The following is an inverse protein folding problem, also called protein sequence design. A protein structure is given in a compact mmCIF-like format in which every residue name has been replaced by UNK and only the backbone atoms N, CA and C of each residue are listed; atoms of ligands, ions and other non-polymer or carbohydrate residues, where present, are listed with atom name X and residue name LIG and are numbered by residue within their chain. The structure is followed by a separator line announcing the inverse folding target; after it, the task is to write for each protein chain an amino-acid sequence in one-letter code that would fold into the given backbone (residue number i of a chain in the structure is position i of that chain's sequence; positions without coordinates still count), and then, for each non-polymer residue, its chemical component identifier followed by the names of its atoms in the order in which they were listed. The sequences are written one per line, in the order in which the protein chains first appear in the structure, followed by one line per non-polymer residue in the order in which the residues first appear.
data_IF_351802571562
#
_entry.id   IF_351802571562
#
_cell.length_a   1.000
_cell.length_b   1.000
_cell.length_c   1.000
_cell.angle_alpha   90.00
_cell.angle_beta   90.00
_cell.angle_gamma   90.00
#
_symmetry.space_group_name_H-M   'P 1'
#
loop_
_entity.id
_entity.type
_entity.pdbx_description
1 polymer ?
#
# COMPACT_ATOMS: atom_id res chain seq x y z
N UNK A 1 -46.98 -46.02 20.49
CA UNK A 1 -46.13 -46.36 20.69
C UNK A 1 -44.70 -45.70 20.06
N UNK A 2 -43.79 -44.76 20.74
CA UNK A 2 -43.18 -44.36 19.85
C UNK A 2 -41.65 -44.87 19.97
N UNK A 3 -41.02 -44.96 18.55
CA UNK A 3 -39.78 -45.48 18.50
C UNK A 3 -38.58 -44.07 18.23
N UNK A 4 -38.12 -44.20 19.32
CA UNK A 4 -36.75 -43.29 19.24
C UNK A 4 -36.29 -44.37 18.55
N UNK A 5 -35.70 -43.57 16.98
CA UNK A 5 -33.72 -43.35 16.20
C UNK A 5 -32.82 -42.70 17.00
N UNK A 6 -31.95 -42.93 17.19
CA UNK A 6 -31.04 -42.43 18.12
C UNK A 6 -30.27 -41.72 17.00
N UNK A 7 -29.49 -40.72 17.21
CA UNK A 7 -27.79 -40.20 17.07
C UNK A 7 -27.57 -40.67 15.85
N UNK A 8 -27.40 -39.05 14.91
CA UNK A 8 -26.49 -39.51 13.96
C UNK A 8 -26.03 -37.85 13.72
N UNK A 9 -25.14 -37.54 14.75
CA UNK A 9 -24.33 -36.05 14.48
C UNK A 9 -23.71 -36.02 13.13
N UNK A 10 -24.35 -35.62 12.41
CA UNK A 10 -23.95 -34.82 10.93
C UNK A 10 -24.19 -33.38 10.39
N UNK A 11 -23.28 -32.47 10.75
CA UNK A 11 -23.23 -31.32 9.93
C UNK A 11 -24.34 -30.25 10.25
N UNK A 12 -24.75 -29.60 10.91
CA UNK A 12 -25.59 -28.75 11.20
C UNK A 12 -24.76 -27.48 10.68
N UNK A 13 -24.17 -26.79 9.11
CA UNK A 13 -24.10 -25.57 9.45
C UNK A 13 -23.58 -25.70 7.34
N UNK A 14 -24.93 -26.01 6.82
CA UNK A 14 -25.10 -25.34 5.03
C UNK A 14 -25.98 -24.33 4.96
N UNK A 15 -25.99 -23.01 6.33
CA UNK A 15 -26.39 -22.03 5.85
C UNK A 15 -25.61 -21.56 4.85
N UNK A 16 -26.45 -21.83 3.50
CA UNK A 16 -26.11 -21.04 2.17
C UNK A 16 -25.19 -20.08 2.33
N UNK A 17 -24.26 -20.66 1.53
CA UNK A 17 -22.75 -19.92 1.02
C UNK A 17 -23.23 -19.36 -0.12
N UNK A 18 -23.08 -17.82 -0.29
CA UNK A 18 -23.17 -17.08 -1.79
C UNK A 18 -21.95 -17.77 -2.25
N UNK A 19 -22.72 -18.13 -3.79
CA UNK A 19 -21.79 -18.49 -4.74
C UNK A 19 -20.76 -18.20 -5.15
N UNK A 20 -20.21 -16.88 -4.67
CA UNK A 20 -19.02 -16.20 -5.07
C UNK A 20 -18.21 -16.31 -3.59
N UNK A 21 -18.62 -16.85 -2.80
CA UNK A 21 -17.71 -17.76 -1.40
C UNK A 21 -17.10 -18.99 -1.31
N UNK A 22 -17.96 -19.81 -2.39
CA UNK A 22 -17.74 -21.03 -2.99
C UNK A 22 -16.71 -21.92 -2.87
N UNK A 23 -16.20 -21.22 -3.84
CA UNK A 23 -14.58 -21.69 -4.15
C UNK A 23 -13.82 -21.30 -2.79
N UNK A 24 -13.91 -20.00 -1.93
CA UNK A 24 -13.06 -20.30 -0.69
C UNK A 24 -13.04 -21.05 0.25
N UNK A 25 -14.08 -22.32 -0.17
CA UNK A 25 -14.31 -23.51 0.79
C UNK A 25 -14.04 -24.65 -0.31
N UNK A 26 -13.44 -24.77 -1.53
CA UNK A 26 -13.17 -26.13 -2.05
C UNK A 26 -11.65 -26.68 -1.30
N UNK A 27 -11.13 -26.59 -0.32
CA UNK A 27 -10.80 -27.49 0.39
C UNK A 27 -11.70 -28.89 0.98
N UNK A 28 -12.64 -28.41 1.61
CA UNK A 28 -13.52 -28.69 1.87
C UNK A 28 -14.63 -29.38 1.44
N UNK A 29 -14.55 -29.10 -0.08
CA UNK A 29 -15.76 -30.04 -1.20
C UNK A 29 -14.85 -31.65 -1.58
N UNK A 30 -15.78 -32.51 -1.19
CA UNK A 30 -15.35 -33.81 -1.28
C UNK A 30 -14.76 -33.54 -2.65
N UNK A 31 -14.05 -35.10 -2.77
CA UNK A 31 -13.14 -35.61 -3.66
C UNK A 31 -13.42 -35.96 -4.92
N UNK A 32 -15.17 -36.56 -5.52
CA UNK A 32 -15.55 -36.38 -6.51
C UNK A 32 -16.20 -35.42 -7.11
N UNK A 33 -16.61 -34.46 -6.62
CA UNK A 33 -16.61 -33.16 -6.85
C UNK A 33 -15.48 -32.49 -7.30
N UNK A 34 -14.71 -32.12 -6.65
CA UNK A 34 -12.76 -31.70 -7.24
C UNK A 34 -12.63 -32.24 -8.13
N UNK A 35 -12.38 -33.49 -8.39
CA UNK A 35 -11.34 -34.05 -9.48
C UNK A 35 -11.78 -33.88 -10.56
N UNK A 36 -12.84 -34.05 -11.25
CA UNK A 36 -13.22 -33.75 -12.38
C UNK A 36 -12.51 -32.15 -12.51
N UNK A 37 -12.62 -31.25 -12.14
CA UNK A 37 -12.46 -30.16 -11.97
C UNK A 37 -11.37 -29.75 -12.42
N UNK A 38 -10.31 -30.62 -11.51
CA UNK A 38 -8.65 -30.40 -11.62
C UNK A 38 -8.29 -30.41 -13.06
N UNK A 39 -8.88 -32.05 -13.22
CA UNK A 39 -8.69 -32.44 -14.20
C UNK A 39 -8.79 -31.69 -15.59
N UNK A 40 -10.00 -31.06 -15.47
CA UNK A 40 -10.35 -30.14 -16.51
C UNK A 40 -9.51 -28.97 -16.37
N UNK A 41 -9.15 -28.42 -15.39
CA UNK A 41 -7.92 -27.08 -14.85
C UNK A 41 -6.87 -27.47 -16.11
N UNK A 42 -6.42 -28.91 -15.67
CA UNK A 42 -4.95 -29.16 -16.61
C UNK A 42 -5.37 -29.32 -18.03
N UNK A 43 -6.27 -29.81 -18.56
CA UNK A 43 -6.68 -29.84 -19.81
C UNK A 43 -7.15 -28.82 -20.77
N UNK A 44 -7.77 -27.73 -20.03
CA UNK A 44 -7.82 -26.54 -20.67
C UNK A 44 -6.57 -25.44 -20.65
N UNK A 45 -5.57 -25.55 -19.55
CA UNK A 45 -4.77 -24.93 -19.66
C UNK A 45 -3.56 -25.59 -20.50
N UNK A 46 -3.31 -26.84 -20.68
CA UNK A 46 -2.70 -27.02 -21.84
C UNK A 46 -3.30 -26.85 -23.10
N UNK A 47 -4.54 -26.75 -23.35
CA UNK A 47 -5.45 -26.23 -24.71
C UNK A 47 -4.82 -24.58 -25.19
N UNK A 48 -5.05 -24.22 -23.84
CA UNK A 48 -4.98 -22.79 -23.94
C UNK A 48 -3.29 -22.66 -24.39
N UNK A 49 -2.37 -22.70 -23.71
CA UNK A 49 -1.09 -23.08 -24.05
C UNK A 49 -0.60 -23.55 -24.86
N UNK A 50 -0.86 -24.27 -25.66
CA UNK A 50 -0.65 -24.66 -26.96
C UNK A 50 -1.40 -23.75 -28.48
N UNK A 51 -2.16 -23.29 -27.68
CA UNK A 51 -2.85 -22.28 -29.01
C UNK A 51 -1.93 -20.63 -28.94
N UNK A 52 -1.21 -20.62 -27.28
CA UNK A 52 -0.77 -19.28 -27.05
C UNK A 52 1.04 -19.07 -27.15
N UNK A 53 0.85 -20.43 -26.64
CA UNK A 53 2.58 -20.10 -26.71
C UNK A 53 3.13 -20.17 -28.31
N UNK A 54 3.16 -20.42 -29.05
CA UNK A 54 3.67 -20.38 -30.37
C UNK A 54 3.40 -18.62 -30.89
N UNK A 55 2.73 -18.22 -30.54
CA UNK A 55 2.68 -16.35 -30.58
C UNK A 55 3.48 -15.72 -30.08
N UNK A 56 3.97 -16.28 -28.91
CA UNK A 56 4.55 -15.07 -27.76
C UNK A 56 5.94 -15.83 -27.54
N UNK A 57 6.35 -16.88 -28.41
CA UNK A 57 8.14 -17.32 -27.78
C UNK A 57 8.52 -16.13 -28.58
N UNK A 58 9.77 -16.02 -27.97
CA UNK A 58 11.30 -14.94 -28.06
C UNK A 58 11.86 -14.88 -26.57
N UNK A 59 12.76 -14.04 -27.24
CA UNK A 59 13.55 -13.54 -26.07
C UNK A 59 12.64 -12.70 -24.83
N UNK A 60 11.68 -12.24 -24.69
CA UNK A 60 11.13 -11.60 -23.82
C UNK A 60 10.63 -12.78 -22.84
N UNK A 61 9.62 -13.62 -23.93
CA UNK A 61 9.33 -14.83 -23.11
C UNK A 61 10.31 -15.24 -22.13
N UNK A 62 11.43 -15.51 -22.68
CA UNK A 62 12.85 -16.74 -22.23
C UNK A 62 13.40 -15.78 -20.87
N UNK A 63 13.06 -14.35 -21.10
CA UNK A 63 13.71 -13.51 -19.80
C UNK A 63 12.48 -13.78 -18.68
N UNK A 64 11.16 -13.47 -18.99
CA UNK A 64 10.23 -13.24 -18.01
C UNK A 64 10.53 -14.63 -17.28
N UNK A 65 10.61 -15.86 -17.79
CA UNK A 65 11.01 -17.51 -17.40
C UNK A 65 11.66 -17.47 -16.64
N UNK A 66 12.99 -16.61 -17.11
CA UNK A 66 14.22 -16.85 -16.01
C UNK A 66 14.03 -15.82 -14.68
N UNK A 67 13.09 -14.46 -14.98
CA UNK A 67 13.06 -13.78 -14.02
C UNK A 67 12.06 -14.45 -12.54
N UNK A 68 11.30 -15.13 -13.69
CA UNK A 68 10.39 -16.16 -12.50
C UNK A 68 10.71 -16.38 -10.98
N UNK A 69 12.24 -17.12 -11.32
CA UNK A 69 12.77 -18.53 -10.59
C UNK A 69 13.31 -17.20 -9.03
N UNK A 70 14.11 -16.18 -10.08
CA UNK A 70 14.67 -15.72 -8.54
C UNK A 70 13.30 -15.03 -7.74
N UNK A 71 12.21 -14.57 -8.35
CA UNK A 71 10.70 -13.67 -8.09
C UNK A 71 10.71 -14.86 -6.66
N UNK A 72 10.14 -16.10 -7.40
CA UNK A 72 9.97 -17.08 -6.37
C UNK A 72 10.56 -17.29 -4.83
N UNK A 73 11.82 -17.39 -5.18
CA UNK A 73 13.11 -17.33 -4.32
C UNK A 73 12.78 -16.35 -3.14
N UNK A 74 12.43 -14.96 -3.73
CA UNK A 74 12.73 -13.91 -2.71
C UNK A 74 10.86 -14.10 -2.06
N UNK A 75 10.08 -14.52 -2.48
CA UNK A 75 8.78 -14.10 -2.14
C UNK A 75 9.38 -15.34 -0.98
N UNK A 76 9.56 -16.33 -1.29
CA UNK A 76 9.57 -17.44 -0.06
C UNK A 76 10.41 -17.21 1.51
N UNK A 77 11.63 -16.67 0.44
CA UNK A 77 13.09 -16.30 1.64
C UNK A 77 11.93 -14.94 2.89
N UNK A 78 11.33 -14.03 2.27
CA UNK A 78 11.04 -12.93 2.77
C UNK A 78 12.28 -11.83 2.92
N UNK A 79 12.02 -10.64 3.37
CA UNK A 79 13.27 -9.55 3.14
C UNK A 79 13.33 -9.13 5.04
N UNK A 80 14.44 -9.41 5.31
CA UNK A 80 14.76 -8.76 7.38
C UNK A 80 13.90 -7.61 7.04
N UNK A 81 13.74 -7.56 8.28
CA UNK A 81 13.36 -6.24 9.09
C UNK A 81 13.31 -6.19 10.61
N UNK A 82 13.56 -4.86 10.58
CA UNK A 82 13.57 -4.49 12.12
C UNK A 82 12.58 -4.02 12.49
N UNK A 83 11.90 -5.22 13.00
CA UNK A 83 10.21 -4.96 13.65
C UNK A 83 10.17 -4.29 14.23
N UNK A 84 10.95 -4.59 15.51
CA UNK A 84 10.95 -3.66 16.67
C UNK A 84 11.49 -2.12 16.55
N UNK A 85 12.24 -1.73 16.31
CA UNK A 85 12.34 -0.46 15.47
C UNK A 85 11.49 0.29 14.51
N UNK A 86 10.71 -0.45 14.17
CA UNK A 86 9.86 0.11 13.09
C UNK A 86 8.94 0.20 13.72
N UNK A 87 8.41 -0.89 14.48
CA UNK A 87 7.15 -0.70 15.70
C UNK A 87 7.18 0.55 16.32
N UNK A 88 8.49 1.16 16.94
CA UNK A 88 8.64 2.16 17.68
C UNK A 88 8.23 3.61 17.16
N UNK A 89 9.13 2.98 16.27
CA UNK A 89 8.83 4.94 15.02
C UNK A 89 7.06 4.74 14.00
N UNK A 90 6.55 3.80 14.02
CA UNK A 90 5.38 3.87 13.59
C UNK A 90 4.44 4.33 15.04
N UNK A 91 4.34 4.06 15.69
CA UNK A 91 3.73 4.37 17.29
C UNK A 91 4.26 6.04 17.13
N UNK A 92 6.17 6.58 17.43
CA UNK A 92 5.98 7.86 17.21
C UNK A 92 5.25 8.49 16.22
N UNK A 93 4.99 8.13 14.78
CA UNK A 93 4.72 8.42 13.35
C UNK A 93 3.25 8.67 13.84
N UNK A 94 2.59 8.21 13.82
CA UNK A 94 0.82 8.15 14.98
C UNK A 94 0.50 8.79 15.77
N UNK A 95 1.34 9.60 16.56
CA UNK A 95 1.30 10.29 17.26
C UNK A 95 1.78 11.64 16.88
N UNK A 96 2.70 11.81 15.95
CA UNK A 96 2.77 13.20 15.07
C UNK A 96 1.88 13.39 14.50
N UNK A 97 1.52 12.28 13.37
CA UNK A 97 0.14 12.55 12.59
C UNK A 97 -1.14 13.06 13.33
N UNK A 98 -1.76 12.46 14.73
CA UNK A 98 -2.47 12.97 14.82
C UNK A 98 -2.79 14.65 15.54
N UNK A 99 -0.89 14.85 15.91
CA UNK A 99 -0.69 16.02 16.29
C UNK A 99 -1.08 17.29 15.39
N UNK A 100 -0.50 16.51 13.73
CA UNK A 100 -0.40 17.36 13.08
C UNK A 100 -1.98 17.80 12.72
N UNK A 101 -2.82 16.49 12.79
CA UNK A 101 -4.85 16.51 12.32
C UNK A 101 -5.09 17.96 13.27
N UNK A 102 -4.17 18.23 14.70
CA UNK A 102 -5.21 18.62 15.62
C UNK A 102 -4.62 19.90 15.46
N UNK A 103 -3.57 20.37 14.76
CA UNK A 103 -2.87 21.57 14.49
C UNK A 103 -3.36 22.21 13.31
N UNK A 104 -4.15 21.56 12.38
CA UNK A 104 -4.47 21.47 10.86
C UNK A 104 -6.05 21.96 11.23
N UNK A 105 -6.83 21.30 12.08
CA UNK A 105 -7.78 21.54 12.61
C UNK A 105 -7.92 23.27 13.73
N UNK A 106 -7.18 23.12 14.46
CA UNK A 106 -7.21 24.43 14.73
C UNK A 106 -6.84 25.72 13.87
N UNK A 107 -6.01 25.59 13.18
CA UNK A 107 -5.47 26.42 12.27
C UNK A 107 -6.45 26.87 10.80
N UNK A 108 -7.26 26.06 10.42
CA UNK A 108 -8.72 26.15 10.09
C UNK A 108 -9.56 26.54 10.72
N UNK A 109 -9.72 26.28 12.12
CA UNK A 109 -10.87 26.87 13.08
C UNK A 109 -12.22 25.45 12.79
N UNK A 110 -12.00 24.85 12.37
CA UNK A 110 -12.60 23.58 12.27
C UNK A 110 -12.38 22.21 12.62
N UNK A 111 -12.75 21.91 14.58
CA UNK A 111 -12.11 21.03 14.76
C UNK A 111 -12.62 19.57 14.36
N UNK A 112 -13.56 19.42 14.04
CA UNK A 112 -14.30 18.35 13.41
C UNK A 112 -13.77 17.85 12.12
N UNK A 113 -12.98 18.43 11.52
CA UNK A 113 -12.50 18.51 9.77
C UNK A 113 -11.30 16.75 9.39
N UNK A 114 -12.37 16.39 9.28
CA UNK A 114 -11.10 14.88 8.37
C UNK A 114 -10.36 15.27 7.30
N UNK A 115 -8.98 15.88 7.78
CA UNK A 115 -7.89 16.44 6.74
C UNK A 115 -7.58 14.70 5.42
N UNK A 116 -8.18 13.85 5.82
CA UNK A 116 -8.15 12.66 4.51
C UNK A 116 -9.18 12.89 3.91
N UNK A 117 -10.11 13.81 3.98
CA UNK A 117 -10.84 13.91 2.57
C UNK A 117 -10.75 14.94 1.99
N UNK A 118 -10.57 14.87 0.74
CA UNK A 118 -10.25 16.20 -0.53
C UNK A 118 -11.03 17.46 -0.18
N UNK A 119 -12.62 16.76 -0.38
CA UNK A 119 -13.44 17.33 -0.44
C UNK A 119 -13.94 18.32 0.87
N UNK A 120 -13.99 17.92 1.45
CA UNK A 120 -14.12 18.65 3.19
C UNK A 120 -12.56 19.09 3.26
N UNK A 121 -11.25 19.04 3.27
CA UNK A 121 -10.60 19.92 3.24
C UNK A 121 -10.78 21.38 2.39
N UNK A 122 -11.17 21.02 1.29
CA UNK A 122 -11.76 22.21 0.17
C UNK A 122 -12.56 22.80 0.69
N UNK A 123 -13.42 22.35 1.51
CA UNK A 123 -14.55 23.77 2.40
C UNK A 123 -14.27 24.14 3.03
N UNK A 124 -13.03 23.67 4.23
CA UNK A 124 -12.56 24.10 5.12
C UNK A 124 -11.60 25.12 5.00
N UNK A 125 -11.02 24.99 3.63
CA UNK A 125 -9.64 26.40 2.96
C UNK A 125 -10.45 26.93 2.93
N UNK A 126 -11.57 27.35 2.29
CA UNK A 126 -12.38 28.40 1.71
C UNK A 126 -13.17 29.08 3.15
N UNK A 127 -14.15 27.95 3.66
CA UNK A 127 -14.32 28.91 4.70
C UNK A 127 -13.27 29.65 5.93
N UNK A 128 -11.92 29.20 5.55
CA UNK A 128 -10.99 29.78 6.41
C UNK A 128 -10.33 31.09 5.67
N UNK A 129 -11.12 31.22 4.29
CA UNK A 129 -10.69 32.77 3.51
C UNK A 129 -9.39 32.44 2.72
N UNK A 130 -8.71 31.06 2.77
CA UNK A 130 -7.11 30.83 2.59
C UNK A 130 -6.70 30.21 0.79
N UNK A 131 -7.70 30.43 0.09
CA UNK A 131 -8.04 30.24 -1.47
C UNK A 131 -8.87 31.17 -1.94
N UNK A 132 -9.14 31.58 -2.96
CA UNK A 132 -9.81 32.54 -3.82
C UNK A 132 -10.25 32.07 -4.47
N UNK A 133 -9.47 31.52 -5.94
CA UNK A 133 -9.83 30.39 -7.10
C UNK A 133 -8.85 29.04 -7.19
N UNK A 134 -9.87 28.70 -7.48
CA UNK A 134 -9.40 27.25 -7.69
C UNK A 134 -8.58 26.09 -8.31
N UNK A 135 -7.78 25.80 -8.80
CA UNK A 135 -7.38 24.97 -10.05
C UNK A 135 -8.40 23.31 -9.80
N UNK A 136 -9.06 23.63 -11.05
CA UNK A 136 -9.73 22.33 -10.89
C UNK A 136 -9.34 21.38 -12.11
N UNK A 137 -9.75 19.86 -11.35
CA UNK A 137 -9.43 18.56 -11.58
C UNK A 137 -9.78 18.62 -13.67
N UNK A 138 -9.24 17.46 -13.83
CA UNK A 138 -10.12 17.09 -15.49
C UNK A 138 -11.28 16.51 -15.05
N UNK A 139 -11.82 16.57 -14.18
CA UNK A 139 -13.01 15.90 -13.31
C UNK A 139 -13.88 17.45 -12.51
N UNK A 140 -13.46 18.09 -12.86
CA UNK A 140 -14.19 19.59 -12.51
C UNK A 140 -14.56 19.60 -10.90
N UNK A 141 -13.25 19.37 -10.48
CA UNK A 141 -12.96 18.83 -8.67
C UNK A 141 -11.86 19.97 -8.37
N UNK A 142 -12.04 20.52 -7.53
CA UNK A 142 -11.02 21.38 -6.66
C UNK A 142 -9.63 20.45 -6.22
N UNK A 143 -8.69 21.06 -6.78
CA UNK A 143 -7.77 20.00 -6.34
C UNK A 143 -6.83 20.68 -5.41
N UNK A 144 -6.98 19.57 -4.27
CA UNK A 144 -6.28 19.53 -3.31
C UNK A 144 -4.77 19.12 -3.12
N UNK A 145 -4.06 18.89 -4.07
CA UNK A 145 -2.61 18.74 -4.67
C UNK A 145 -1.43 19.58 -4.21
N UNK A 146 -0.57 19.16 -3.73
CA UNK A 146 0.49 20.14 -3.13
C UNK A 146 0.80 20.98 -4.16
N UNK A 147 0.85 20.53 -5.66
CA UNK A 147 1.18 22.31 -6.62
C UNK A 147 0.11 23.02 -6.48
N UNK A 148 -1.13 22.51 -6.25
CA UNK A 148 -2.53 23.46 -6.81
C UNK A 148 -2.17 24.44 -5.55
N UNK A 149 -2.29 23.56 -4.53
CA UNK A 149 -2.49 24.64 -3.02
C UNK A 149 -1.21 25.68 -2.41
N UNK A 150 0.15 25.20 -3.24
CA UNK A 150 0.90 25.37 -3.33
C UNK A 150 1.00 26.86 -4.53
N UNK A 151 -0.07 27.28 -5.45
CA UNK A 151 -0.75 28.30 -6.18
C UNK A 151 -1.46 29.23 -5.46
N UNK A 152 -2.68 28.73 -4.72
CA UNK A 152 -3.64 29.43 -4.50
C UNK A 152 -3.77 29.52 -2.67
N UNK A 153 -3.31 29.23 -2.27
CA UNK A 153 -3.23 29.13 -1.06
C UNK A 153 -2.34 30.08 -0.54
N UNK A 154 -2.98 30.59 0.39
CA UNK A 154 -1.96 32.27 0.99
C UNK A 154 -1.24 31.95 2.55
N UNK A 155 -1.72 30.46 2.81
CA UNK A 155 -0.96 30.17 4.03
C UNK A 155 0.05 29.12 3.76
N UNK A 156 0.99 29.67 3.09
CA UNK A 156 2.03 28.64 3.16
C UNK A 156 3.00 27.80 3.95
N UNK A 157 2.75 27.84 5.25
CA UNK A 157 3.09 26.86 6.54
C UNK A 157 1.97 25.92 6.16
N UNK A 158 0.34 26.04 6.32
CA UNK A 158 -0.22 24.92 6.19
C UNK A 158 -0.48 24.11 4.89
N UNK A 159 0.52 24.72 4.03
CA UNK A 159 0.43 23.79 2.75
C UNK A 159 1.78 22.67 3.14
N UNK A 160 2.73 23.50 3.41
CA UNK A 160 3.55 22.85 4.29
C UNK A 160 3.78 21.58 4.73
N UNK A 161 2.83 21.95 6.25
CA UNK A 161 2.16 21.16 6.86
C UNK A 161 1.37 19.64 6.60
N UNK A 162 0.47 20.32 5.30
CA UNK A 162 -0.15 19.47 4.63
C UNK A 162 0.69 18.50 3.93
N UNK A 163 1.60 19.20 2.93
CA UNK A 163 2.49 17.98 2.85
C UNK A 163 3.17 17.32 3.53
N UNK A 164 4.28 17.31 4.59
CA UNK A 164 4.99 16.54 5.44
C UNK A 164 3.85 16.12 6.29
N UNK A 165 2.69 16.15 6.46
CA UNK A 165 1.31 14.36 7.08
C UNK A 165 1.02 13.79 5.95
N UNK A 166 1.25 14.51 4.39
CA UNK A 166 0.40 13.26 3.38
C UNK A 166 1.62 12.42 2.92
N UNK A 167 3.05 12.66 3.39
CA UNK A 167 4.33 11.78 3.25
C UNK A 167 4.08 11.06 4.72
N UNK A 168 4.12 11.20 5.94
CA UNK A 168 3.92 10.46 6.77
C UNK A 168 3.08 9.36 6.65
N UNK A 169 1.87 9.97 6.28
CA UNK A 169 0.40 9.20 6.08
C UNK A 169 1.02 8.07 5.10
N UNK A 170 1.48 8.18 4.04
CA UNK A 170 1.77 7.07 3.19
C UNK A 170 3.00 6.10 3.67
N UNK A 171 3.82 6.91 4.29
CA UNK A 171 5.06 6.36 5.03
C UNK A 171 4.32 4.96 5.90
N UNK A 172 3.26 5.42 7.12
CA UNK A 172 2.74 4.57 7.76
C UNK A 172 1.69 3.39 7.14
N UNK A 173 0.67 3.79 6.08
CA UNK A 173 -0.31 3.16 5.59
C UNK A 173 0.49 2.39 4.14
N UNK A 174 1.62 2.55 3.90
CA UNK A 174 1.74 2.34 2.76
C UNK A 174 2.91 1.13 2.88
N UNK A 175 3.68 1.98 3.67
CA UNK A 175 5.04 0.67 3.94
C UNK A 175 4.89 0.64 5.41
N UNK A 176 5.01 1.11 6.70
CA UNK A 176 5.35 0.64 7.97
C UNK A 176 4.43 -0.11 8.38
N UNK A 177 3.08 0.11 8.39
CA UNK A 177 1.71 -1.32 8.90
C UNK A 177 1.91 -2.15 7.81
N UNK A 178 1.81 -2.40 6.78
CA UNK A 178 2.09 -3.26 5.98
C UNK A 178 3.42 -4.63 6.01
N UNK A 179 3.97 -3.72 6.10
CA UNK A 179 5.72 -4.06 6.79
C UNK A 179 5.23 -4.86 7.85
N UNK A 180 5.16 -4.17 9.47
CA UNK A 180 5.20 -5.08 10.65
C UNK A 180 3.74 -5.80 10.66
N UNK A 181 3.02 -6.05 9.37
CA UNK A 181 1.77 -7.35 9.65
C UNK A 181 2.46 -8.53 9.24
N UNK A 182 3.41 -8.50 8.06
CA UNK A 182 4.45 -9.38 7.81
C UNK A 182 5.30 -9.64 9.02
N UNK A 183 5.67 -8.70 9.48
CA UNK A 183 7.02 -9.17 10.32
C UNK A 183 6.70 -10.16 11.08
N UNK A 184 5.42 -10.15 11.62
CA UNK A 184 5.29 -11.19 12.97
C UNK A 184 5.75 -12.07 12.67
N UNK A 185 5.75 -12.96 11.29
CA UNK A 185 6.45 -13.99 10.69
C UNK A 185 7.81 -14.16 10.43
N UNK A 186 8.89 -14.13 12.16
CA UNK A 186 10.07 -14.28 11.85
C UNK A 186 10.53 -12.78 11.76
N UNK A 187 10.03 -11.74 11.63
CA UNK A 187 10.68 -10.96 11.47
C UNK A 187 11.16 -9.91 10.00
N UNK A 188 10.45 -10.51 9.10
CA UNK A 188 10.43 -10.60 7.68
C UNK A 188 9.11 -9.76 6.91
N UNK A 189 9.51 -9.24 6.26
CA UNK A 189 8.61 -9.09 5.10
C UNK A 189 8.40 -9.78 4.00
N UNK A 190 7.41 -10.59 3.82
CA UNK A 190 7.02 -11.35 2.63
C UNK A 190 6.63 -10.61 1.78
N UNK A 191 7.07 -9.99 0.56
CA UNK A 191 6.32 -9.61 -0.65
C UNK A 191 5.94 -10.37 -1.89
N UNK A 192 4.68 -10.24 -2.47
CA UNK A 192 4.62 -10.95 -3.79
C UNK A 192 5.54 -9.92 -5.06
N UNK A 193 5.77 -10.43 -6.16
CA UNK A 193 6.42 -9.86 -7.16
C UNK A 193 5.31 -9.94 -8.00
N UNK A 194 4.94 -8.90 -9.11
CA UNK A 194 4.31 -9.16 -10.04
C UNK A 194 4.67 -8.52 -11.61
N UNK A 195 4.85 -9.52 -11.64
CA UNK A 195 5.80 -9.74 -12.86
C UNK A 195 5.12 -9.21 -14.61
N UNK A 196 3.72 -9.55 -14.72
CA UNK A 196 2.68 -8.82 -15.46
C UNK A 196 1.93 -8.20 -15.44
N UNK A 197 1.16 -7.07 -15.91
CA UNK A 197 0.09 -6.46 -15.80
C UNK A 197 -0.89 -7.78 -16.04
N UNK A 198 -1.81 -7.43 -14.51
CA UNK A 198 -3.24 -8.76 -14.36
C UNK A 198 -4.10 -7.39 -14.68
N UNK A 199 -5.10 -7.38 -16.11
CA UNK A 199 -6.42 -7.07 -16.15
C UNK A 199 -7.24 -7.31 -15.05
N UNK A 200 -8.43 -6.10 -14.68
CA UNK A 200 -9.08 -6.07 -14.22
C UNK A 200 -10.17 -7.62 -14.20
N UNK A 201 -9.66 -8.48 -12.78
CA UNK A 201 -10.39 -9.48 -13.27
C UNK A 201 -11.93 -9.14 -12.49
N UNK A 202 -12.80 -9.61 -13.31
CA UNK A 202 -14.39 -9.26 -13.23
C UNK A 202 -14.91 -8.72 -12.05
N UNK A 203 -15.31 -7.47 -11.66
CA UNK A 203 -15.41 -7.65 -10.50
C UNK A 203 -14.79 -6.37 -9.43
N UNK A 204 -13.82 -5.36 -9.95
CA UNK A 204 -13.71 -4.35 -8.91
C UNK A 204 -11.89 -4.84 -8.20
N UNK A 205 -11.22 -5.53 -9.07
CA UNK A 205 -10.05 -5.58 -8.39
C UNK A 205 -8.94 -4.38 -9.17
N UNK A 206 -8.34 -4.41 -8.12
CA UNK A 206 -7.18 -3.14 -8.55
C UNK A 206 -6.41 -4.00 -9.80
N UNK A 207 -6.22 -2.76 -10.74
CA UNK A 207 -5.07 -3.48 -11.86
C UNK A 207 -3.73 -3.90 -11.26
N UNK A 208 -2.98 -4.88 -11.14
CA UNK A 208 -1.59 -5.07 -10.46
C UNK A 208 -0.53 -4.96 -11.40
N UNK A 209 0.57 -4.94 -11.28
CA UNK A 209 1.55 -4.72 -12.46
C UNK A 209 1.90 -3.79 -13.59
N UNK A 210 2.90 -3.32 -13.26
CA UNK A 210 3.04 -2.23 -14.62
C UNK A 210 2.51 -2.30 -15.93
N UNK A 211 2.17 -1.46 -16.93
CA UNK A 211 2.38 -1.26 -18.63
C UNK A 211 3.78 -1.57 -19.14
N UNK A 212 4.60 -1.11 -18.10
CA UNK A 212 6.31 -0.99 -18.45
C UNK A 212 7.05 -1.80 -19.02
N UNK A 213 6.16 -3.25 -18.36
CA UNK A 213 7.39 -4.32 -17.94
C UNK A 213 7.96 -4.09 -16.50
N UNK A 214 7.82 -2.99 -16.10
CA UNK A 214 8.37 -2.77 -14.45
C UNK A 214 8.22 -3.49 -13.61
N UNK A 215 9.15 -4.46 -12.70
CA UNK A 215 8.14 -5.73 -11.51
C UNK A 215 7.60 -4.26 -10.64
N UNK A 216 6.06 -4.69 -10.12
CA UNK A 216 5.89 -4.20 -8.74
C UNK A 216 5.47 -5.31 -7.61
N UNK A 217 5.68 -4.64 -6.58
CA UNK A 217 5.45 -5.48 -4.97
C UNK A 217 4.22 -5.35 -4.40
N UNK A 218 3.73 -6.38 -3.50
CA UNK A 218 2.86 -5.91 -2.60
C UNK A 218 3.09 -7.13 -1.41
N UNK A 219 3.19 -6.37 -0.10
CA UNK A 219 3.55 -4.99 0.53
C UNK A 219 4.72 -3.90 -0.59
N UNK A 220 4.67 -2.54 -0.80
CA UNK A 220 5.41 -2.34 -1.61
C UNK A 220 6.70 -2.24 -0.73
N UNK A 221 7.90 -2.67 -1.21
CA UNK A 221 9.14 -2.99 -1.26
C UNK A 221 10.00 -1.89 -2.26
N UNK A 222 9.08 -0.91 -3.13
CA UNK A 222 9.98 -0.37 -4.32
C UNK A 222 9.04 0.73 -3.86
N UNK A 223 10.37 2.30 -4.60
CA UNK A 223 9.95 3.39 -4.16
C UNK A 223 9.55 3.62 -2.69
N UNK A 224 10.57 3.23 -1.79
CA UNK A 224 10.61 3.45 -0.24
C UNK A 224 10.78 5.10 -0.32
N UNK A 225 10.01 5.60 0.90
CA UNK A 225 10.41 7.15 0.58
C UNK A 225 11.53 7.57 1.35
N UNK A 226 12.29 8.40 1.14
CA UNK A 226 13.82 9.10 1.33
C UNK A 226 13.04 9.47 3.02
N UNK A 227 13.61 9.87 4.01
CA UNK A 227 13.92 10.36 5.37
C UNK A 227 14.34 11.75 5.40
N UNK A 228 15.27 12.03 4.17
CA UNK A 228 16.11 13.22 4.43
C UNK A 228 15.35 15.03 3.93
N UNK A 229 14.09 14.58 3.68
CA UNK A 229 13.52 15.92 3.43
C UNK A 229 13.85 17.13 4.70
N UNK A 230 14.82 17.77 3.82
CA UNK A 230 14.92 19.21 4.96
C UNK A 230 13.46 20.11 6.06
N UNK A 231 13.49 19.70 7.15
CA UNK A 231 12.65 19.93 8.27
C UNK A 231 12.92 20.72 8.92
N UNK A 232 12.06 22.19 9.35
CA UNK A 232 12.42 22.93 9.97
C UNK A 232 11.04 23.30 10.99
N UNK A 233 11.45 23.31 12.29
CA UNK A 233 9.89 23.32 13.63
C UNK A 233 10.26 24.71 14.32
N UNK A 234 11.53 25.41 13.81
CA UNK A 234 11.40 27.13 14.30
C UNK A 234 11.41 27.69 13.01
N UNK A 235 11.60 29.20 13.04
CA UNK A 235 11.37 30.09 12.60
C UNK A 235 12.88 30.26 11.93
N UNK A 236 14.20 30.70 12.87
CA UNK A 236 15.97 30.70 12.94
C UNK A 236 15.75 29.09 11.95
N UNK A 237 15.56 27.78 12.38
CA UNK A 237 15.83 26.69 11.02
C UNK A 237 15.31 27.40 9.90
N UNK A 238 13.97 27.78 9.74
CA UNK A 238 13.41 27.59 8.63
C UNK A 238 14.14 29.16 7.81
N UNK A 239 14.79 30.17 8.08
CA UNK A 239 16.15 30.81 7.46
C UNK A 239 16.94 30.29 6.75
N UNK A 240 18.06 29.17 7.91
CA UNK A 240 18.59 28.02 7.35
C UNK A 240 18.64 27.24 5.83
N UNK A 241 17.26 27.11 6.06
CA UNK A 241 16.91 25.83 5.03
C UNK A 241 15.71 26.30 3.92
N UNK A 242 15.31 27.81 3.81
CA UNK A 242 14.41 28.13 3.27
C UNK A 242 14.79 28.08 1.52
N UNK A 243 15.91 28.17 1.37
CA UNK A 243 16.94 28.02 -0.14
C UNK A 243 16.74 26.63 -0.64
N UNK A 244 16.44 25.68 0.30
CA UNK A 244 16.76 24.08 -0.35
C UNK A 244 15.30 23.89 -0.86
N UNK A 245 15.14 23.36 -2.15
CA UNK A 245 13.82 23.21 -2.98
C UNK A 245 12.60 22.54 -2.60
N UNK A 246 13.29 21.62 -1.81
CA UNK A 246 11.76 20.73 -1.29
C UNK A 246 11.87 21.17 0.65
N UNK A 247 12.77 22.09 1.30
CA UNK A 247 12.22 21.98 2.54
C UNK A 247 10.93 22.26 2.88
N UNK A 248 11.06 22.15 3.78
CA UNK A 248 9.30 21.90 4.62
C UNK A 248 9.47 23.22 6.22
N UNK A 249 8.30 24.07 6.13
CA UNK A 249 8.68 24.42 7.90
C UNK A 249 7.13 23.60 8.46
N UNK A 250 7.33 22.83 9.16
CA UNK A 250 6.46 22.11 10.80
C UNK A 250 6.62 22.49 11.35
N UNK A 251 5.70 23.54 12.41
CA UNK A 251 6.07 24.42 13.71
C UNK A 251 5.69 23.29 14.35
N UNK A 252 6.17 21.97 14.63
CA UNK A 252 5.56 20.94 15.53
C UNK A 252 6.61 20.58 16.19
N UNK A 253 6.90 20.49 17.22
CA UNK A 253 8.17 20.11 18.42
C UNK A 253 8.17 18.26 17.76
N UNK A 254 9.41 18.21 17.55
CA UNK A 254 10.14 17.08 16.80
C UNK A 254 9.61 16.38 15.36
N UNK A 255 9.04 16.81 15.00
CA UNK A 255 8.42 16.51 14.00
C UNK A 255 10.01 16.07 12.46
N UNK A 256 9.68 14.61 12.35
CA UNK A 256 10.81 14.19 11.33
C UNK A 256 9.98 13.02 10.65
N UNK A 257 10.28 12.70 9.71
CA UNK A 257 9.79 11.17 8.93
C UNK A 257 10.41 10.30 9.58
N UNK A 258 9.67 9.41 9.11
CA UNK A 258 10.27 7.40 9.89
C UNK A 258 11.48 7.37 8.35
N UNK A 259 12.66 6.88 8.91
CA UNK A 259 13.36 5.89 8.28
C UNK A 259 13.22 4.87 8.38
N UNK A 260 12.36 4.53 6.79
CA UNK A 260 11.86 2.97 7.06
C UNK A 260 12.84 2.46 6.10
N UNK A 261 13.97 3.37 5.08
CA UNK A 261 15.26 2.60 4.66
C UNK A 261 16.04 1.81 5.53
N UNK A 262 16.26 2.77 6.79
CA UNK A 262 17.17 2.17 7.82
C UNK A 262 16.48 0.63 8.59
N UNK A 263 15.24 0.67 8.36
CA UNK A 263 14.59 -0.66 8.88
C UNK A 263 14.13 -1.88 8.15
N UNK A 264 14.69 -1.90 6.97
CA UNK A 264 15.43 -2.85 5.89
C UNK A 264 16.62 -3.13 6.58
N UNK A 265 16.64 -5.20 7.10
CA UNK A 265 18.42 -5.19 7.48
C UNK A 265 18.66 -6.10 6.51
N UNK A 266 18.38 -5.71 5.51
CA UNK A 266 19.11 -6.72 4.10
C UNK A 266 20.37 -6.24 4.27
N UNK A 267 21.43 -7.29 4.13
CA UNK A 267 22.77 -6.59 4.28
C UNK A 267 23.29 -6.18 2.78
N UNK A 268 24.11 -5.59 2.90
CA UNK A 268 24.62 -5.00 1.69
C UNK A 268 25.03 -6.17 0.77
N UNK A 269 24.56 -6.11 -0.61
CA UNK A 269 25.11 -8.01 -1.34
C UNK A 269 24.28 -8.77 -0.85
N UNK A 270 22.98 -8.64 -0.26
CA UNK A 270 22.37 -9.49 -0.34
C UNK A 270 21.50 -10.01 -1.57
N UNK A 271 21.75 -10.87 -2.21
CA UNK A 271 21.54 -11.26 -3.22
C UNK A 271 20.63 -12.24 -2.95
N UNK A 272 19.43 -11.86 -4.07
CA UNK A 272 18.13 -12.53 -3.95
C UNK A 272 18.47 -13.83 -4.89
N UNK A 273 19.28 -14.69 -4.27
CA UNK A 273 19.73 -16.27 -4.67
C UNK A 273 21.38 -17.11 -3.98
N UNK A 274 21.53 -15.96 -3.32
CA UNK A 274 23.47 -16.37 -3.16
C UNK A 274 23.45 -16.77 -2.15
N UNK A 275 22.44 -17.29 -0.99
CA UNK A 275 22.75 -18.71 0.33
C UNK A 275 21.23 -19.60 -0.27
N UNK A 276 21.71 -20.61 -1.16
CA UNK A 276 21.15 -21.75 -0.87
C UNK A 276 22.33 -22.74 -1.39
#
# INVERSE_FOLDING_TARGET
KAVKKSGGSGCRAIDLLKPSQAFAHVACAPAYLVAPYAVGDVRRTRALHEAIHPQIIGEAYDRERRVLLPLLRTERRGIPIDGKGLHEDTRAGLLLWNRLDLWIQKRLKAPDLDVGKPERLADALEEAGLVEEWILTAKDRRSTSYQSLREVCSDRQLVDVLKFRNILRTQIRTFAQPWLAQADYGGRAFCSFNQVRRAEERRGGKSVGARTGRLSTAPNLQNVPDSKMPIATTAKQWQKIKHRGDALFVPLHGAKLIDLRARVCAPRGYLLGDHD
#
